data_IF_407264327299
#
_entry.id   IF_407264327299
#
_cell.length_a   1.000
_cell.length_b   1.000
_cell.length_c   1.000
_cell.angle_alpha   90.00
_cell.angle_beta   90.00
_cell.angle_gamma   90.00
#
_symmetry.space_group_name_H-M   'P 1'
#
loop_
_entity.id
_entity.type
_entity.pdbx_description
1 polymer ?
#
# COMPACT_ATOMS: atom_id res chain seq x y z
N UNK A 1 20.82 8.25 -0.50
CA UNK A 1 19.08 7.75 -0.16
C UNK A 1 18.27 7.99 -0.41
N UNK A 2 18.34 10.04 -0.79
CA UNK A 2 16.65 9.91 -0.51
C UNK A 2 16.03 9.99 -2.24
N UNK A 3 16.94 9.96 -3.51
CA UNK A 3 16.69 9.12 -4.27
C UNK A 3 16.32 8.42 -4.58
N UNK A 4 16.80 7.29 -3.89
CA UNK A 4 16.13 5.82 -4.28
C UNK A 4 14.49 5.85 -3.15
N UNK A 5 14.41 6.68 -2.02
CA UNK A 5 12.68 6.25 -1.57
C UNK A 5 11.98 7.28 -2.88
N UNK A 6 12.08 8.13 -3.15
CA UNK A 6 11.42 8.64 -4.31
C UNK A 6 11.37 7.76 -5.55
N UNK A 7 12.14 7.10 -5.72
CA UNK A 7 11.77 6.10 -7.09
C UNK A 7 11.09 5.10 -6.46
N UNK A 8 11.06 4.57 -5.49
CA UNK A 8 10.88 3.35 -4.93
C UNK A 8 9.11 4.16 -4.46
N UNK A 9 9.23 5.28 -4.23
CA UNK A 9 7.49 5.49 -4.68
C UNK A 9 6.88 5.50 -5.65
N UNK A 10 7.76 6.33 -6.58
CA UNK A 10 6.92 5.94 -7.61
C UNK A 10 6.96 4.66 -8.38
N UNK A 11 7.80 3.62 -8.53
CA UNK A 11 7.04 2.20 -8.82
C UNK A 11 6.13 1.48 -8.25
N UNK A 12 6.12 1.54 -6.80
CA UNK A 12 5.22 1.33 -6.14
C UNK A 12 3.66 2.00 -6.63
N UNK A 13 3.67 3.42 -6.70
CA UNK A 13 2.64 3.72 -7.30
C UNK A 13 2.26 3.46 -9.08
N UNK A 14 2.82 3.34 -10.31
CA UNK A 14 2.98 2.27 -11.11
C UNK A 14 2.89 1.41 -11.08
N UNK A 15 3.48 -0.03 -10.18
CA UNK A 15 2.84 -1.08 -10.10
C UNK A 15 1.61 -1.16 -9.44
N UNK A 16 1.15 -0.39 -8.94
CA UNK A 16 -0.04 -0.47 -7.34
C UNK A 16 -1.52 -0.06 -9.12
N UNK A 17 -1.20 0.77 -9.75
CA UNK A 17 -2.60 1.06 -10.87
C UNK A 17 -2.16 -0.11 -11.71
N UNK A 18 -1.21 -0.99 -12.42
CA UNK A 18 -0.97 -2.10 -13.03
C UNK A 18 -1.94 -3.25 -12.87
N UNK A 19 -1.63 -3.69 -11.08
CA UNK A 19 -2.54 -4.64 -10.82
C UNK A 19 -3.80 -4.24 -10.24
N UNK A 20 -4.45 -3.17 -10.15
CA UNK A 20 -5.77 -2.62 -10.10
C UNK A 20 -6.23 -2.18 -11.51
N UNK A 21 -5.77 -2.27 -12.36
CA UNK A 21 -6.03 -2.67 -13.92
C UNK A 21 -6.28 -4.20 -14.30
N UNK A 22 -5.19 -5.02 -13.90
CA UNK A 22 -4.95 -6.24 -14.27
C UNK A 22 -5.90 -7.11 -13.44
N UNK A 23 -6.41 -6.61 -12.25
CA UNK A 23 -7.80 -7.11 -11.28
C UNK A 23 -8.87 -6.62 -11.05
N UNK A 24 -9.42 -5.35 -12.41
CA UNK A 24 -9.88 -5.08 -12.23
C UNK A 24 -10.88 -4.50 -10.70
N UNK A 25 -10.09 -4.49 -10.15
CA UNK A 25 -10.35 -3.13 -8.75
C UNK A 25 -9.83 -2.17 -8.84
N UNK A 26 -10.69 -1.18 -9.65
CA UNK A 26 -10.19 0.40 -10.28
C UNK A 26 -11.34 1.02 -9.29
N UNK A 27 -10.55 1.93 -8.85
CA UNK A 27 -11.55 3.03 -8.24
C UNK A 27 -12.90 3.68 -8.71
N UNK A 28 -13.70 2.98 -8.95
CA UNK A 28 -15.13 3.48 -9.52
C UNK A 28 -14.90 4.29 -10.91
N UNK A 29 -15.79 4.75 -11.08
CA UNK A 29 -16.01 5.91 -12.45
C UNK A 29 -15.38 7.38 -11.68
N UNK A 30 -14.41 8.32 -12.44
CA UNK A 30 -14.26 9.68 -12.60
C UNK A 30 -15.31 10.61 -11.61
N UNK A 31 -16.53 10.30 -11.48
CA UNK A 31 -17.57 10.71 -10.85
C UNK A 31 -18.09 10.38 -9.40
N UNK A 32 -17.42 9.59 -9.03
CA UNK A 32 -17.92 8.53 -7.70
C UNK A 32 -16.62 7.84 -7.48
N UNK A 33 -15.77 7.99 -6.62
CA UNK A 33 -15.00 7.29 -5.67
C UNK A 33 -15.46 6.05 -4.58
N UNK A 34 -15.38 5.17 -5.57
CA UNK A 34 -15.22 3.73 -4.74
C UNK A 34 -14.46 2.86 -4.48
N UNK A 35 -14.34 2.95 -3.63
CA UNK A 35 -12.86 2.15 -2.68
C UNK A 35 -13.47 0.87 -2.83
N UNK A 36 -12.47 0.08 -4.14
CA UNK A 36 -12.45 -1.60 -3.97
C UNK A 36 -12.62 -2.24 -2.28
N UNK A 37 -13.63 -3.08 -2.10
CA UNK A 37 -13.75 -4.24 -1.12
C UNK A 37 -12.65 -5.15 -1.40
N UNK A 38 -11.24 -5.23 -0.52
CA UNK A 38 -10.38 -6.82 -0.72
C UNK A 38 -11.38 -7.20 0.22
N UNK A 39 -12.16 -8.64 -0.11
CA UNK A 39 -13.08 -9.74 0.23
C UNK A 39 -12.24 -10.79 0.31
N UNK A 40 -12.32 -11.90 1.40
CA UNK A 40 -11.10 -13.02 1.60
C UNK A 40 -11.45 -14.08 -0.06
N UNK A 41 -13.05 -13.37 -0.18
CA UNK A 41 -13.04 -14.55 -1.42
C UNK A 41 -12.59 -14.15 -2.59
N UNK A 42 -12.03 -12.62 -2.65
CA UNK A 42 -11.13 -12.57 -4.23
C UNK A 42 -9.74 -12.74 -3.66
N UNK A 43 -9.26 -13.08 -2.48
CA UNK A 43 -7.78 -13.58 -2.27
C UNK A 43 -7.84 -15.04 -2.53
N UNK A 44 -8.98 -15.65 -2.11
CA UNK A 44 -9.11 -17.10 -2.67
C UNK A 44 -8.86 -17.39 -4.21
N UNK A 45 -9.62 -16.79 -4.76
CA UNK A 45 -9.64 -16.74 -6.12
C UNK A 45 -8.28 -16.46 -7.09
N UNK A 46 -7.81 -15.28 -6.40
CA UNK A 46 -6.00 -14.73 -6.86
C UNK A 46 -5.48 -14.31 -5.51
N UNK A 47 -4.11 -15.02 -5.38
CA UNK A 47 -3.25 -14.37 -4.49
C UNK A 47 -2.84 -12.85 -4.87
N UNK A 48 -2.72 -12.66 -6.42
CA UNK A 48 -2.80 -11.50 -6.60
C UNK A 48 -3.04 -10.23 -5.79
N UNK A 49 -4.29 -10.31 -5.20
CA UNK A 49 -5.22 -9.31 -4.46
C UNK A 49 -4.57 -8.51 -2.88
N UNK A 50 -3.65 -9.82 -2.54
CA UNK A 50 -2.65 -9.68 -1.12
C UNK A 50 -1.21 -8.38 -1.51
N UNK A 51 -1.26 -8.50 -2.87
CA UNK A 51 0.44 -7.41 -3.30
C UNK A 51 -0.55 -6.33 -3.25
N UNK A 52 -2.19 -5.78 -3.14
CA UNK A 52 -2.81 -4.76 -2.84
C UNK A 52 -2.08 -3.70 -1.45
N UNK A 53 -2.75 -4.63 -1.02
CA UNK A 53 -2.08 -3.66 0.70
C UNK A 53 -0.76 -3.62 0.37
N UNK A 54 0.02 -4.90 0.40
CA UNK A 54 1.00 -4.85 0.64
C UNK A 54 2.30 -3.70 -0.27
N UNK A 55 2.06 -3.45 -1.64
CA UNK A 55 2.56 -2.25 -1.75
C UNK A 55 1.69 -1.22 -1.51
N UNK A 56 0.47 -0.90 -1.19
CA UNK A 56 0.38 0.27 -0.45
C UNK A 56 1.08 0.42 0.80
N UNK A 57 1.82 -0.73 1.54
CA UNK A 57 2.07 -0.22 2.84
C UNK A 57 3.36 0.52 2.95
N UNK A 58 4.17 -0.37 1.19
CA UNK A 58 5.50 0.07 0.87
C UNK A 58 5.57 1.32 0.86
N UNK A 59 4.44 1.90 -0.55
CA UNK A 59 4.14 3.18 -1.08
C UNK A 59 4.28 3.90 0.36
N UNK A 60 3.67 3.53 1.07
CA UNK A 60 3.46 4.99 2.19
C UNK A 60 4.38 4.75 3.18
N UNK A 61 5.13 3.94 3.71
CA UNK A 61 6.50 3.51 4.22
C UNK A 61 7.73 4.71 3.33
N UNK A 62 7.98 4.33 2.25
CA UNK A 62 8.53 4.90 1.18
C UNK A 62 8.69 6.49 1.17
N UNK A 63 7.05 7.15 1.25
CA UNK A 63 6.57 8.26 1.65
C UNK A 63 7.29 8.87 2.83
N UNK A 64 7.19 8.10 4.11
CA UNK A 64 7.36 8.43 5.22
C UNK A 64 9.18 8.67 5.13
N UNK A 65 9.59 7.95 4.83
CA UNK A 65 11.31 7.78 4.27
C UNK A 65 11.74 9.19 3.62
N UNK A 66 10.91 9.61 2.60
CA UNK A 66 11.37 10.99 1.92
C UNK A 66 10.93 12.18 2.86
N UNK A 67 10.06 12.16 3.58
CA UNK A 67 9.55 13.12 4.80
C UNK A 67 10.69 13.11 6.07
N UNK A 68 11.36 11.86 6.30
CA UNK A 68 12.53 11.98 7.19
C UNK A 68 13.62 12.59 6.37
N UNK A 69 13.76 12.27 5.32
CA UNK A 69 15.13 13.37 5.04
C UNK A 69 14.56 15.05 4.75
N UNK A 70 13.57 15.66 4.50
CA UNK A 70 13.10 16.60 4.20
C UNK A 70 12.59 17.61 5.52
N UNK A 71 12.12 16.60 6.84
CA UNK A 71 11.95 16.68 8.17
C UNK A 71 13.81 17.50 8.51
N UNK A 72 14.75 17.45 8.40
CA UNK A 72 15.80 18.14 8.79
C UNK A 72 15.67 19.75 8.28
N UNK A 73 15.13 19.62 7.44
CA UNK A 73 14.92 21.53 7.60
C UNK A 73 13.68 22.40 7.37
N UNK A 74 12.64 20.97 7.11
CA UNK A 74 11.16 21.43 7.73
C UNK A 74 10.66 20.60 8.84
N UNK A 75 10.60 21.44 10.02
CA UNK A 75 10.62 20.18 11.17
C UNK A 75 8.98 19.86 11.19
N UNK A 76 8.23 20.83 10.49
CA UNK A 76 6.45 21.10 10.44
C UNK A 76 6.52 19.27 9.30
N UNK A 77 7.29 18.80 8.82
CA UNK A 77 7.10 17.73 7.96
C UNK A 77 7.43 16.19 8.59
N UNK A 78 7.33 16.33 10.03
CA UNK A 78 7.46 14.96 10.94
C UNK A 78 5.68 14.70 11.15
N UNK A 79 5.19 15.58 11.45
CA UNK A 79 3.13 15.45 11.50
C UNK A 79 3.12 14.52 10.47
N UNK A 80 3.67 15.11 8.73
CA UNK A 80 3.34 14.25 8.17
C UNK A 80 3.80 13.08 7.54
N UNK A 81 5.71 12.74 8.29
CA UNK A 81 6.01 11.45 8.81
C UNK A 81 4.78 10.71 9.62
N UNK A 82 4.70 11.03 10.55
CA UNK A 82 3.69 9.90 11.55
C UNK A 82 2.58 9.63 10.76
N UNK A 83 1.59 10.35 10.30
CA UNK A 83 0.72 9.97 9.42
C UNK A 83 1.06 9.09 8.26
N UNK A 84 1.83 9.25 7.65
CA UNK A 84 2.37 8.33 6.23
C UNK A 84 2.42 6.35 7.20
N UNK A 85 3.28 6.86 8.04
CA UNK A 85 3.65 5.62 9.30
C UNK A 85 2.30 4.88 10.11
N UNK A 86 1.54 5.35 10.66
CA UNK A 86 0.49 5.06 10.93
C UNK A 86 -0.60 4.26 9.33
N UNK A 87 -0.30 5.18 8.58
CA UNK A 87 -1.34 4.83 7.37
C UNK A 87 -0.42 3.48 6.38
N UNK A 88 1.04 3.33 6.68
CA UNK A 88 1.68 2.57 5.86
C UNK A 88 0.94 0.65 7.15
N UNK A 89 1.16 1.30 8.54
CA UNK A 89 0.79 0.15 9.16
C UNK A 89 -0.77 -0.71 9.28
N UNK A 90 -1.45 0.73 8.94
CA UNK A 90 -3.07 0.00 8.72
C UNK A 90 -3.24 -0.64 7.31
N UNK A 91 -2.27 -0.95 6.38
CA UNK A 91 -2.06 -1.57 5.20
C UNK A 91 -1.55 -2.71 5.68
N UNK A 92 -0.37 -2.91 6.40
CA UNK A 92 0.39 -4.05 6.87
C UNK A 92 -0.70 -5.20 7.96
N UNK A 93 -1.40 -4.45 8.57
CA UNK A 93 -2.76 -5.06 9.75
C UNK A 93 -3.58 -5.69 8.63
N UNK A 94 -3.68 -5.03 7.29
CA UNK A 94 -4.74 -5.29 6.79
C UNK A 94 -4.04 -6.54 6.07
N UNK A 95 -3.11 -6.41 5.22
CA UNK A 95 -2.18 -8.03 4.57
C UNK A 95 -2.47 -8.94 5.85
N UNK A 96 -2.15 -8.96 7.02
CA UNK A 96 -2.18 -9.75 8.06
C UNK A 96 -3.31 -10.31 8.43
N UNK A 97 -4.49 -9.73 8.14
CA UNK A 97 -6.04 -9.99 8.73
C UNK A 97 -6.18 -11.17 7.09
N UNK A 98 -5.79 -10.37 6.13
CA UNK A 98 -6.61 -11.33 4.56
C UNK A 98 -5.46 -12.64 5.35
N UNK A 99 -4.30 -12.42 4.94
CA UNK A 99 -3.38 -13.83 5.53
C UNK A 99 -3.90 -14.76 6.40
N UNK A 100 -4.16 -14.35 7.77
CA UNK A 100 -4.58 -15.29 8.59
C UNK A 100 -5.80 -16.21 8.66
N UNK A 101 -6.86 -15.74 7.81
CA UNK A 101 -8.38 -15.99 7.07
C UNK A 101 -7.80 -17.18 6.31
N UNK A 102 -7.18 -17.11 5.61
CA UNK A 102 -7.13 -17.72 4.47
C UNK A 102 -6.46 -19.00 4.75
N UNK A 103 -7.25 -20.14 4.48
CA UNK A 103 -6.53 -21.65 4.76
C UNK A 103 -5.71 -21.83 3.61
N UNK A 104 -5.18 -21.12 2.34
CA UNK A 104 -4.62 -21.26 1.52
C UNK A 104 -2.73 -20.66 1.61
N UNK A 105 -2.97 -19.70 2.45
CA UNK A 105 -1.60 -19.26 3.16
C UNK A 105 -0.55 -20.53 3.22
N UNK A 106 0.47 -20.53 2.86
CA UNK A 106 1.85 -21.24 3.76
C UNK A 106 2.05 -20.59 4.68
N UNK A 107 2.54 -21.57 5.65
CA UNK A 107 3.11 -21.00 7.08
C UNK A 107 3.96 -19.57 6.89
N UNK A 108 4.65 -19.57 6.13
CA UNK A 108 6.02 -18.86 6.03
C UNK A 108 5.53 -17.43 5.80
N UNK A 109 4.28 -17.02 4.82
CA UNK A 109 3.68 -16.03 4.54
C UNK A 109 2.65 -15.27 5.93
#
# INVERSE_FOLDING_TARGET
KYILYKYLRSFCSRRLRRIRKSLEATYGNQKKFQKPVITDELVAKDSRYLLLPLICSERAWAFAMQLKTESNSEPRKKFHLLNRLRKAVKHAAQLEALCNQQKTCDART
#
